data_IF_485510492127
#
_entry.id   IF_485510492127
#
_cell.length_a   1.000
_cell.length_b   1.000
_cell.length_c   1.000
_cell.angle_alpha   90.00
_cell.angle_beta   90.00
_cell.angle_gamma   90.00
#
_symmetry.space_group_name_H-M   'P 1'
#
loop_
_entity.id
_entity.type
_entity.pdbx_description
1 polymer ?
#
# COMPACT_ATOMS: atom_id res chain seq x y z
N UNK A 1 -23.17 -10.22 -0.77
CA UNK A 1 -24.00 -11.43 -1.25
C UNK A 1 -25.61 -10.97 -0.20
N UNK A 2 -25.51 -10.87 0.60
CA UNK A 2 -26.59 -10.11 1.71
C UNK A 2 -27.41 -9.21 1.19
N UNK A 3 -26.71 -7.93 0.60
CA UNK A 3 -27.93 -7.22 0.00
C UNK A 3 -28.75 -7.57 -1.21
N UNK A 4 -27.73 -8.29 -2.34
CA UNK A 4 -28.25 -9.07 -3.09
C UNK A 4 -29.49 -9.67 -2.83
N UNK A 5 -29.79 -10.55 -1.46
CA UNK A 5 -30.32 -11.47 -0.89
C UNK A 5 -31.65 -10.32 -0.58
N UNK A 6 -31.12 -9.64 0.02
CA UNK A 6 -32.13 -8.72 0.58
C UNK A 6 -32.95 -7.94 -0.63
N UNK A 7 -32.43 -8.00 -1.77
CA UNK A 7 -33.17 -7.21 -2.90
C UNK A 7 -34.00 -8.19 -3.44
N UNK A 8 -34.11 -9.54 -3.42
CA UNK A 8 -34.57 -10.47 -3.98
C UNK A 8 -33.83 -10.96 -5.28
N UNK A 9 -32.53 -10.68 -5.11
CA UNK A 9 -31.92 -11.25 -6.31
C UNK A 9 -30.76 -12.99 -6.73
N UNK A 10 -31.18 -13.63 -5.32
CA UNK A 10 -31.08 -14.74 -5.35
C UNK A 10 -32.39 -15.37 -5.36
N UNK A 11 -32.05 -16.47 -6.22
CA UNK A 11 -33.50 -17.56 -6.47
C UNK A 11 -34.03 -18.84 -5.01
N UNK A 12 -34.54 -18.06 -4.38
CA UNK A 12 -35.29 -18.38 -2.70
C UNK A 12 -33.79 -18.58 -1.72
N UNK A 13 -33.11 -19.33 -1.26
CA UNK A 13 -32.55 -19.61 -0.38
C UNK A 13 -31.44 -18.31 -0.08
N UNK A 14 -30.94 -17.74 0.94
CA UNK A 14 -29.51 -16.74 1.13
C UNK A 14 -28.35 -18.27 1.00
N UNK A 15 -27.31 -17.36 -0.48
CA UNK A 15 -26.72 -18.54 -0.66
C UNK A 15 -25.80 -18.67 0.99
N UNK A 16 -24.94 -19.53 1.02
CA UNK A 16 -24.16 -20.15 2.80
C UNK A 16 -22.81 -18.98 1.86
N UNK A 17 -22.31 -18.30 2.63
CA UNK A 17 -20.96 -17.66 2.86
C UNK A 17 -19.36 -18.43 3.47
N UNK A 18 -19.99 -19.08 4.53
CA UNK A 18 -19.23 -19.91 5.24
C UNK A 18 -18.38 -18.46 6.14
N UNK A 19 -19.10 -17.35 6.10
CA UNK A 19 -17.87 -16.64 6.79
C UNK A 19 -17.92 -16.85 8.46
N UNK A 20 -18.75 -17.27 8.92
CA UNK A 20 -18.30 -17.28 10.55
C UNK A 20 -17.12 -18.59 10.69
N UNK A 21 -17.42 -19.94 9.40
CA UNK A 21 -16.23 -21.23 9.52
C UNK A 21 -15.06 -20.61 9.33
N UNK A 22 -15.29 -19.62 7.94
CA UNK A 22 -13.83 -18.95 7.99
C UNK A 22 -13.60 -17.81 8.53
N UNK A 23 -14.02 -17.25 9.60
CA UNK A 23 -13.32 -16.32 10.62
C UNK A 23 -13.38 -17.19 11.65
N UNK A 24 -13.42 -17.97 12.42
CA UNK A 24 -13.03 -18.85 13.71
C UNK A 24 -11.95 -19.84 13.12
N UNK A 25 -11.45 -20.24 11.97
CA UNK A 25 -10.81 -21.09 11.15
C UNK A 25 -9.71 -19.90 11.15
N UNK A 26 -9.50 -18.60 10.80
CA UNK A 26 -8.32 -17.63 10.43
C UNK A 26 -8.05 -17.48 11.77
N UNK A 27 -8.94 -17.12 12.74
CA UNK A 27 -8.70 -16.73 14.25
C UNK A 27 -7.66 -17.41 15.49
N UNK A 28 -8.37 -18.81 14.58
CA UNK A 28 -7.54 -20.16 15.73
C UNK A 28 -5.69 -19.92 15.01
N UNK A 29 -5.67 -20.12 13.67
CA UNK A 29 -4.56 -19.99 12.87
C UNK A 29 -3.69 -18.33 13.27
N UNK A 30 -4.29 -17.53 13.59
CA UNK A 30 -3.55 -15.81 14.23
C UNK A 30 -3.00 -15.94 15.24
N UNK A 31 -3.41 -16.52 16.23
CA UNK A 31 -3.66 -17.11 17.46
C UNK A 31 -2.13 -18.14 17.82
N UNK A 32 -2.20 -19.18 16.71
CA UNK A 32 -1.35 -19.72 17.08
C UNK A 32 0.55 -19.63 16.63
N UNK A 33 0.82 -19.61 17.93
CA UNK A 33 2.23 -19.70 18.35
C UNK A 33 3.93 -19.62 17.34
N UNK A 34 3.53 -20.78 16.73
CA UNK A 34 4.54 -21.22 15.96
C UNK A 34 3.40 -21.76 14.29
N UNK A 35 3.60 -21.15 12.80
CA UNK A 35 3.55 -20.81 11.49
C UNK A 35 4.43 -21.61 11.18
N UNK A 36 4.36 -23.07 10.63
CA UNK A 36 4.60 -23.23 9.47
C UNK A 36 4.59 -23.23 8.28
N UNK A 37 5.63 -22.94 7.51
CA UNK A 37 5.08 -23.16 5.77
C UNK A 37 3.51 -23.65 4.96
N UNK A 38 3.54 -25.14 5.82
CA UNK A 38 2.26 -25.78 5.28
C UNK A 38 1.10 -25.32 6.07
N UNK A 39 1.35 -24.55 7.73
CA UNK A 39 -0.19 -23.91 7.89
C UNK A 39 0.03 -22.81 7.28
N UNK A 40 0.98 -22.13 6.87
CA UNK A 40 0.04 -20.74 6.47
C UNK A 40 -0.21 -20.91 5.10
N UNK A 41 0.33 -21.91 3.82
CA UNK A 41 -0.22 -22.41 2.52
C UNK A 41 -1.26 -23.20 2.68
N UNK A 42 -1.73 -23.74 3.61
CA UNK A 42 -2.93 -24.24 4.05
C UNK A 42 -4.25 -23.40 4.14
N UNK A 43 -3.42 -22.51 5.14
CA UNK A 43 -4.67 -20.97 5.52
C UNK A 43 -5.05 -20.23 4.73
N UNK A 44 -3.87 -20.28 3.64
CA UNK A 44 -4.19 -19.45 2.17
C UNK A 44 -4.95 -20.16 1.52
N UNK A 45 -4.69 -21.29 1.20
CA UNK A 45 -5.58 -22.04 0.26
C UNK A 45 -6.96 -21.84 0.59
N UNK A 46 -7.20 -22.06 1.85
CA UNK A 46 -8.94 -22.02 2.77
C UNK A 46 -9.27 -20.99 2.13
N UNK A 47 -9.32 -19.90 2.44
CA UNK A 47 -9.09 -18.13 2.86
C UNK A 47 -9.72 -17.75 0.98
N UNK A 48 -8.60 -18.21 0.05
CA UNK A 48 -9.08 -18.21 -1.40
C UNK A 48 -10.20 -18.83 -1.91
N UNK A 49 -9.96 -20.59 -1.45
CA UNK A 49 -11.24 -21.23 -1.64
C UNK A 49 -12.59 -20.32 -1.16
N UNK A 50 -13.15 -19.69 0.05
CA UNK A 50 -14.09 -19.12 0.24
C UNK A 50 -14.60 -18.12 -0.71
N UNK A 51 -13.14 -17.04 -0.74
CA UNK A 51 -13.62 -15.92 -1.24
C UNK A 51 -13.52 -16.19 -2.94
N UNK A 52 -13.46 -17.33 -3.46
CA UNK A 52 -13.34 -17.73 -5.00
C UNK A 52 -15.29 -18.01 -5.20
N UNK A 53 -15.43 -18.56 -4.25
CA UNK A 53 -16.88 -18.52 -3.74
C UNK A 53 -17.44 -18.02 -3.90
N UNK A 54 -17.76 -16.71 -3.02
CA UNK A 54 -18.72 -15.94 -2.84
C UNK A 54 -18.20 -14.89 -4.08
N UNK A 55 -17.48 -14.95 -4.74
CA UNK A 55 -17.29 -14.09 -6.37
C UNK A 55 -18.28 -14.49 -6.88
N UNK A 56 -18.01 -15.84 -7.33
CA UNK A 56 -18.44 -16.64 -8.37
C UNK A 56 -19.97 -16.35 -8.11
N UNK A 57 -20.49 -16.75 -6.57
CA UNK A 57 -22.14 -16.29 -6.25
C UNK A 57 -22.56 -14.95 -6.86
N UNK A 58 -21.94 -13.80 -7.10
CA UNK A 58 -21.84 -12.42 -6.94
C UNK A 58 -21.79 -12.51 -8.58
N UNK A 59 -20.88 -13.26 -9.01
CA UNK A 59 -21.13 -13.23 -10.69
C UNK A 59 -22.06 -13.95 -11.56
N UNK A 60 -22.58 -15.05 -10.59
CA UNK A 60 -23.84 -15.64 -11.03
C UNK A 60 -25.11 -15.12 -11.06
N UNK A 61 -24.95 -14.15 -9.91
CA UNK A 61 -26.26 -13.27 -9.96
C UNK A 61 -26.37 -12.03 -10.79
N UNK A 62 -25.20 -11.56 -11.07
CA UNK A 62 -24.89 -10.47 -12.09
C UNK A 62 -25.28 -11.04 -13.26
N UNK A 63 -24.67 -12.22 -14.01
CA UNK A 63 -24.68 -12.46 -15.26
C UNK A 63 -26.66 -12.97 -15.21
N UNK A 64 -27.41 -13.24 -14.56
CA UNK A 64 -28.96 -13.20 -14.20
C UNK A 64 -29.77 -12.31 -14.05
N UNK A 65 -28.99 -11.26 -13.63
CA UNK A 65 -29.35 -9.61 -13.48
C UNK A 65 -28.54 -8.80 -13.96
N UNK A 66 -28.70 -8.88 -15.33
CA UNK A 66 -27.51 -7.29 -15.57
C UNK A 66 -27.64 -5.98 -15.09
N UNK A 67 -26.69 -5.56 -14.25
CA UNK A 67 -26.37 -4.39 -13.91
C UNK A 67 -27.08 -3.99 -12.32
N UNK A 68 -27.12 -5.33 -11.57
CA UNK A 68 -27.94 -5.55 -10.48
C UNK A 68 -26.79 -4.86 -9.58
N UNK A 69 -25.92 -5.38 -9.69
CA UNK A 69 -24.40 -4.55 -8.92
C UNK A 69 -24.86 -3.04 -8.87
N UNK A 70 -24.64 -2.01 -9.50
CA UNK A 70 -25.01 -1.01 -9.71
C UNK A 70 -25.93 -0.07 -9.19
N UNK A 71 -27.06 -0.93 -9.66
CA UNK A 71 -28.54 -0.58 -9.19
C UNK A 71 -28.90 -0.81 -7.84
N UNK A 72 -28.11 -1.68 -7.07
CA UNK A 72 -28.34 -2.33 -5.03
C UNK A 72 -26.99 -2.11 -5.01
N UNK A 73 -25.88 -1.61 -4.75
CA UNK A 73 -24.87 -1.41 -4.50
C UNK A 73 -24.38 0.01 -4.17
N UNK A 74 -24.58 0.70 -2.73
CA UNK A 74 -23.72 2.14 -2.76
C UNK A 74 -22.23 2.17 -3.63
N UNK A 75 -21.93 3.26 -4.44
CA UNK A 75 -20.62 3.52 -4.67
C UNK A 75 -19.46 2.93 -4.23
N UNK A 76 -19.16 3.32 -3.06
CA UNK A 76 -18.15 2.83 -2.14
C UNK A 76 -18.44 0.85 -1.95
N UNK A 77 -19.40 0.46 -2.43
CA UNK A 77 -19.29 -0.98 -2.24
C UNK A 77 -19.55 -1.47 -3.44
N UNK A 78 -19.60 -0.60 -4.73
CA UNK A 78 -19.12 -1.20 -5.72
C UNK A 78 -17.49 -1.31 -5.89
N UNK A 79 -16.84 -0.03 -5.48
CA UNK A 79 -15.40 0.13 -5.17
C UNK A 79 -14.68 -0.79 -4.71
N UNK A 80 -15.96 -1.05 -3.34
CA UNK A 80 -14.87 -2.13 -2.79
C UNK A 80 -14.93 -3.73 -3.30
N UNK A 81 -16.10 -4.01 -3.61
CA UNK A 81 -16.16 -5.29 -4.40
C UNK A 81 -15.00 -5.56 -5.57
N UNK A 82 -14.63 -4.06 -6.25
CA UNK A 82 -13.21 -4.20 -7.40
C UNK A 82 -12.35 -4.69 -6.80
N UNK A 83 -11.52 -3.88 -5.74
CA UNK A 83 -10.28 -4.10 -4.61
C UNK A 83 -10.10 -5.07 -4.62
N UNK A 84 -11.55 -5.85 -3.85
CA UNK A 84 -11.34 -7.34 -3.58
C UNK A 84 -11.10 -8.09 -4.19
N UNK A 85 -12.08 -8.02 -5.88
CA UNK A 85 -11.74 -8.68 -6.73
C UNK A 85 -10.30 -8.88 -7.05
N UNK A 86 -9.81 -7.51 -7.49
CA UNK A 86 -8.33 -7.09 -7.19
C UNK A 86 -7.41 -8.03 -6.27
N UNK A 87 -7.03 -7.91 -5.17
CA UNK A 87 -6.74 -8.51 -3.86
C UNK A 87 -6.57 -9.94 -4.29
N UNK A 88 -8.00 -10.51 -4.55
CA UNK A 88 -8.32 -12.14 -4.86
C UNK A 88 -7.40 -12.36 -6.23
N UNK A 89 -7.77 -11.83 -7.54
CA UNK A 89 -6.36 -12.23 -8.41
C UNK A 89 -4.90 -12.04 -7.72
N UNK A 90 -4.47 -11.10 -6.98
CA UNK A 90 -3.20 -10.89 -6.54
C UNK A 90 -2.96 -12.13 -5.69
N UNK A 91 -3.16 -12.57 -4.90
CA UNK A 91 -3.22 -13.35 -3.32
C UNK A 91 -3.24 -14.65 -4.64
N UNK A 92 -4.19 -15.18 -5.74
CA UNK A 92 -4.31 -16.25 -6.41
C UNK A 92 -2.93 -16.22 -6.89
N UNK A 93 -2.66 -15.62 -7.58
CA UNK A 93 -0.86 -15.40 -8.65
C UNK A 93 -0.29 -15.63 -7.71
N UNK A 94 0.08 -15.39 -6.63
CA UNK A 94 1.36 -15.59 -5.69
C UNK A 94 1.26 -16.51 -5.49
N UNK A 95 0.36 -17.27 -4.77
CA UNK A 95 -0.52 -18.93 -3.72
C UNK A 95 0.26 -19.65 -5.11
N UNK A 96 -0.57 -19.42 -6.39
CA UNK A 96 -0.39 -20.55 -7.06
C UNK A 96 1.63 -20.42 -7.72
N UNK A 97 2.27 -19.37 -8.19
CA UNK A 97 3.40 -19.01 -8.46
C UNK A 97 4.69 -19.51 -7.71
N UNK A 98 4.05 -18.79 -6.00
CA UNK A 98 4.76 -18.91 -5.12
C UNK A 98 5.74 -18.39 -4.99
N UNK A 99 5.37 -16.88 -5.18
CA UNK A 99 6.06 -15.96 -5.14
C UNK A 99 5.09 -15.27 -4.34
N UNK A 100 5.78 -13.85 -3.76
CA UNK A 100 5.68 -12.90 -2.38
C UNK A 100 5.71 -11.92 -3.02
N UNK A 101 5.96 -11.64 -4.68
CA UNK A 101 6.01 -10.20 -5.23
C UNK A 101 4.88 -10.34 -6.47
N UNK A 102 3.93 -9.02 -6.38
CA UNK A 102 3.13 -8.69 -7.45
C UNK A 102 3.05 -7.29 -7.54
N UNK A 103 3.14 -6.76 -9.14
CA UNK A 103 2.83 -4.77 -9.20
C UNK A 103 1.56 -4.88 -8.64
N UNK A 104 1.93 -3.44 -7.66
CA UNK A 104 0.72 -2.78 -7.19
C UNK A 104 -0.03 -3.38 -6.33
N UNK A 105 0.95 -4.50 -5.23
CA UNK A 105 0.12 -5.24 -4.46
C UNK A 105 -0.84 -3.90 -3.41
N UNK A 106 -1.61 -4.66 -3.09
CA UNK A 106 -2.84 -4.27 -2.16
C UNK A 106 -2.74 -5.13 -0.99
N UNK A 107 -2.75 -4.44 -0.11
CA UNK A 107 -2.18 -4.41 1.67
C UNK A 107 -3.23 -4.20 2.21
N UNK A 108 -3.90 -3.27 1.75
CA UNK A 108 -5.22 -2.66 2.87
C UNK A 108 -6.93 -2.55 1.52
N UNK A 109 -7.47 -3.10 1.91
CA UNK A 109 -9.19 -3.13 1.67
C UNK A 109 -9.60 -1.45 1.14
N UNK A 110 -9.33 -0.92 2.50
CA UNK A 110 -9.60 0.29 3.05
C UNK A 110 -9.14 1.50 2.26
N UNK A 111 -7.90 1.08 2.03
CA UNK A 111 -6.77 1.89 1.86
C UNK A 111 -5.81 0.86 0.51
N UNK A 112 -6.76 0.96 -0.68
CA UNK A 112 -5.88 0.10 -1.55
C UNK A 112 -5.23 1.33 -2.65
N UNK A 113 -4.67 2.14 -2.30
CA UNK A 113 -3.44 2.94 -2.59
C UNK A 113 -2.07 2.66 -1.67
N UNK A 114 -2.21 2.11 -0.38
CA UNK A 114 -1.16 1.87 0.05
C UNK A 114 -0.59 0.67 -0.45
N UNK A 115 0.63 0.82 -0.37
CA UNK A 115 1.73 0.35 -0.85
C UNK A 115 2.84 -0.39 0.11
N UNK A 116 3.42 -1.78 -0.03
CA UNK A 116 5.12 -1.77 1.18
C UNK A 116 5.87 -0.93 0.82
N UNK A 117 6.93 -0.19 1.66
CA UNK A 117 8.05 0.44 1.26
C UNK A 117 8.82 -0.95 1.93
N UNK A 118 9.39 -0.92 0.88
CA UNK A 118 11.11 -1.98 1.73
C UNK A 118 11.79 -1.01 2.03
N UNK A 119 12.28 -1.21 3.82
CA UNK A 119 13.52 -0.61 3.92
C UNK A 119 14.00 -1.36 4.34
N UNK A 120 15.48 -1.23 4.26
CA UNK A 120 16.99 -2.36 4.96
C UNK A 120 17.24 -2.40 6.07
N UNK A 121 15.83 -2.21 7.03
CA UNK A 121 15.77 -2.17 8.75
C UNK A 121 16.39 -3.23 8.82
N UNK A 122 16.91 -3.70 10.19
CA UNK A 122 17.19 -4.83 11.12
C UNK A 122 15.77 -5.61 11.60
N UNK A 123 14.92 -4.44 11.80
CA UNK A 123 13.83 -4.58 12.63
C UNK A 123 12.61 -4.18 12.19
N UNK A 124 12.43 -4.14 10.67
CA UNK A 124 11.47 -4.45 9.94
C UNK A 124 11.68 -4.22 8.73
N UNK A 125 11.52 -5.36 7.90
CA UNK A 125 11.76 -5.49 6.50
C UNK A 125 11.09 -4.28 5.60
N UNK A 126 9.61 -3.89 5.85
CA UNK A 126 8.29 -3.36 5.09
C UNK A 126 7.82 -2.54 5.94
N UNK A 127 7.13 -1.57 5.32
CA UNK A 127 6.64 -0.82 6.40
C UNK A 127 5.45 -0.12 5.01
N UNK A 128 4.30 0.27 5.57
CA UNK A 128 2.99 0.40 5.19
C UNK A 128 2.68 2.12 5.21
N UNK A 129 2.43 2.80 4.39
CA UNK A 129 2.04 3.92 4.37
C UNK A 129 2.50 5.04 3.46
N UNK A 130 1.95 6.21 3.37
CA UNK A 130 2.79 7.60 2.59
C UNK A 130 4.21 7.61 2.97
N UNK A 131 4.82 7.73 2.41
CA UNK A 131 6.33 8.81 2.13
C UNK A 131 6.07 10.27 1.73
N UNK A 132 6.14 10.71 3.27
CA UNK A 132 6.11 12.36 3.33
C UNK A 132 7.22 13.23 3.73
N UNK A 133 7.62 13.76 2.97
CA UNK A 133 9.15 14.61 2.68
C UNK A 133 8.47 15.96 3.62
N UNK A 134 9.26 16.31 4.37
CA UNK A 134 8.89 17.46 5.18
C UNK A 134 9.93 18.69 5.26
N UNK A 135 9.83 19.30 4.95
CA UNK A 135 10.92 20.63 5.91
C UNK A 135 10.74 21.95 6.80
N UNK A 136 11.54 22.14 7.49
CA UNK A 136 11.26 22.99 8.88
C UNK A 136 12.02 24.41 8.55
N UNK A 137 11.62 25.58 8.58
CA UNK A 137 12.27 27.19 7.89
C UNK A 137 11.69 27.65 9.15
N UNK A 138 12.59 27.76 10.49
CA UNK A 138 12.18 29.18 11.02
C UNK A 138 11.38 28.61 12.64
N UNK A 139 10.71 27.36 12.60
CA UNK A 139 9.97 26.82 13.22
C UNK A 139 8.48 26.16 12.48
N UNK A 140 8.78 26.57 11.04
CA UNK A 140 7.16 26.17 10.50
C UNK A 140 7.42 25.22 10.05
N UNK A 141 6.78 24.14 9.72
CA UNK A 141 6.75 22.97 9.17
C UNK A 141 6.23 23.07 7.72
N UNK A 142 6.74 22.65 6.41
CA UNK A 142 6.07 22.59 5.50
C UNK A 142 6.22 20.73 4.82
N UNK A 143 5.05 20.33 4.09
CA UNK A 143 4.91 19.39 3.54
C UNK A 143 5.50 19.43 1.89
N UNK A 144 6.95 18.95 1.51
CA UNK A 144 7.50 18.90 0.51
C UNK A 144 6.95 18.03 -0.94
N UNK A 145 6.53 16.79 -0.16
CA UNK A 145 5.93 15.73 -1.14
C UNK A 145 5.47 14.87 -0.60
N UNK A 146 4.48 14.29 -1.22
CA UNK A 146 3.60 13.20 -0.37
C UNK A 146 3.10 12.23 -1.31
N UNK A 147 4.05 10.46 -1.57
CA UNK A 147 3.68 9.65 -2.04
C UNK A 147 3.24 8.65 -1.72
N UNK A 148 2.58 7.54 -2.42
CA UNK A 148 1.83 6.15 -1.68
C UNK A 148 3.02 5.17 -2.23
N UNK A 149 4.04 5.87 -3.23
CA UNK A 149 4.57 4.48 -3.90
C UNK A 149 6.54 4.95 -3.39
N UNK A 150 6.94 4.01 -3.16
CA UNK A 150 8.10 3.98 -2.85
C UNK A 150 9.03 4.92 -4.21
N UNK A 151 9.72 5.96 -3.47
CA UNK A 151 10.37 6.71 -4.86
C UNK A 151 11.94 7.19 -3.58
N UNK A 152 12.90 7.22 -4.97
CA UNK A 152 14.19 7.96 -3.87
C UNK A 152 14.01 9.05 -3.69
N UNK A 153 14.39 9.90 -1.96
CA UNK A 153 14.29 11.04 -1.55
C UNK A 153 15.10 12.15 -1.79
N UNK A 154 16.13 11.57 -1.78
CA UNK A 154 17.10 12.35 -2.94
C UNK A 154 16.99 13.28 -4.11
N UNK A 155 15.90 12.39 -4.71
CA UNK A 155 15.86 13.40 -6.20
C UNK A 155 14.81 14.89 -5.77
N UNK A 156 14.43 14.59 -5.12
CA UNK A 156 13.21 15.70 -4.57
C UNK A 156 14.03 17.11 -3.96
N UNK A 157 15.17 16.58 -3.52
CA UNK A 157 16.31 17.91 -2.98
C UNK A 157 15.95 19.23 -3.03
N UNK A 158 16.54 19.14 -4.80
CA UNK A 158 16.89 20.34 -5.71
C UNK A 158 15.52 21.24 -5.67
N UNK A 159 14.36 20.33 -6.07
CA UNK A 159 12.79 21.06 -6.00
C UNK A 159 12.90 21.93 -4.46
N UNK A 160 12.96 20.79 -3.59
CA UNK A 160 12.48 21.91 -2.61
C UNK A 160 13.38 22.66 -1.89
N UNK A 161 15.01 22.69 -2.32
CA UNK A 161 15.31 24.02 -2.63
C UNK A 161 14.75 25.32 -3.27
N UNK A 162 14.78 25.08 -4.27
CA UNK A 162 14.25 26.38 -5.13
C UNK A 162 12.98 26.46 -4.64
N UNK A 163 11.97 25.76 -4.45
CA UNK A 163 10.73 26.59 -3.78
C UNK A 163 11.49 27.58 -2.89
N UNK A 164 12.20 26.83 -1.75
CA UNK A 164 12.57 27.71 -0.54
C UNK A 164 13.51 29.44 -1.23
N UNK A 165 14.07 29.16 -2.25
CA UNK A 165 14.52 30.03 -3.03
C UNK A 165 13.47 31.11 -3.67
N UNK A 166 12.46 30.23 -4.02
CA UNK A 166 11.16 31.48 -4.74
C UNK A 166 10.52 31.76 -3.36
N UNK A 167 10.32 31.11 -2.36
CA UNK A 167 9.56 32.35 -1.13
C UNK A 167 10.19 33.17 -0.45
N UNK A 168 11.44 32.61 -0.35
CA UNK A 168 12.57 34.08 0.57
C UNK A 168 13.13 34.40 -0.30
N UNK A 169 13.14 34.61 -1.98
CA UNK A 169 13.96 35.58 -2.83
C UNK A 169 15.56 35.38 -2.77
N UNK A 170 15.79 33.77 -1.61
CA UNK A 170 17.54 33.68 -1.89
C UNK A 170 17.78 32.44 -1.29
N UNK A 171 18.64 31.74 -1.81
CA UNK A 171 18.86 30.05 -1.60
C UNK A 171 19.59 30.24 0.41
N UNK A 172 18.83 29.29 0.21
CA UNK A 172 19.26 28.91 1.95
C UNK A 172 20.94 28.78 2.36
N UNK A 173 21.44 29.93 3.07
CA UNK A 173 23.02 29.18 3.50
C UNK A 173 23.03 28.01 4.12
N UNK A 174 22.28 27.06 4.89
CA UNK A 174 22.64 25.99 5.28
C UNK A 174 21.86 24.96 4.88
N UNK A 175 21.60 23.71 4.57
CA UNK A 175 20.85 22.66 4.82
C UNK A 175 21.15 21.71 5.75
N UNK A 176 20.45 21.41 6.77
CA UNK A 176 20.51 19.75 7.54
C UNK A 176 19.55 19.10 7.03
N UNK A 177 20.07 18.03 6.41
CA UNK A 177 19.46 16.97 5.79
C UNK A 177 19.90 15.73 6.19
N UNK A 178 19.48 14.13 6.22
CA UNK A 178 19.98 13.30 6.46
C UNK A 178 20.72 12.37 4.90
N UNK A 179 21.61 11.53 5.08
CA UNK A 179 23.01 11.26 4.48
C UNK A 179 21.88 10.69 2.87
N UNK A 180 21.30 10.19 3.13
CA UNK A 180 20.48 10.24 1.96
C UNK A 180 20.30 11.15 0.74
N UNK A 181 20.15 12.34 1.31
CA UNK A 181 20.20 13.68 0.14
C UNK A 181 21.77 13.78 -0.16
N UNK A 182 22.80 13.16 0.25
CA UNK A 182 23.87 13.87 0.09
C UNK A 182 24.40 12.86 -0.96
N UNK A 183 23.59 12.96 -2.66
CA UNK A 183 24.01 12.82 -3.34
C UNK A 183 25.25 13.52 -3.96
N UNK A 184 26.37 12.82 -5.22
CA UNK A 184 27.00 13.49 -5.82
C UNK A 184 26.57 14.82 -6.32
N UNK A 185 25.33 14.54 -7.13
CA UNK A 185 24.39 15.52 -7.68
C UNK A 185 24.45 16.94 -6.81
N UNK A 186 23.43 16.44 -6.24
CA UNK A 186 23.40 17.16 -4.34
C UNK A 186 24.15 17.89 -4.16
N UNK A 187 25.25 17.44 -3.88
CA UNK A 187 26.21 18.25 -3.49
C UNK A 187 27.09 19.40 -4.12
N UNK A 188 27.13 18.75 -5.88
CA UNK A 188 27.74 19.58 -6.71
C UNK A 188 26.56 21.22 -6.51
N UNK A 189 24.80 20.76 -6.91
CA UNK A 189 24.11 21.72 -6.62
C UNK A 189 24.64 22.71 -6.01
N UNK A 190 24.23 22.18 -4.35
CA UNK A 190 24.75 23.40 -3.33
C UNK A 190 25.69 24.15 -3.54
N UNK A 191 27.17 23.63 -4.16
CA UNK A 191 27.94 24.20 -4.45
C UNK A 191 28.11 25.44 -5.19
N UNK A 192 27.59 25.46 -6.17
CA UNK A 192 27.10 26.13 -7.43
C UNK A 192 26.19 26.73 -6.75
N UNK A 193 25.61 26.89 -6.18
CA UNK A 193 24.56 27.98 -5.21
C UNK A 193 24.75 28.47 -4.30
N UNK A 194 26.31 27.69 -3.30
CA UNK A 194 26.32 28.56 -2.46
C UNK A 194 26.32 28.36 -0.95
N UNK A 195 25.19 26.74 -0.86
CA UNK A 195 24.13 26.24 0.08
C UNK A 195 25.86 25.40 0.88
N UNK A 196 25.43 25.19 1.83
CA UNK A 196 26.53 24.36 3.12
C UNK A 196 25.69 22.95 3.71
N UNK A 197 25.35 22.17 2.59
CA UNK A 197 24.80 21.10 3.01
C UNK A 197 25.82 20.26 3.81
N UNK A 198 24.85 20.07 5.06
CA UNK A 198 25.61 19.50 6.28
C UNK A 198 25.43 17.91 6.32
N UNK A 199 26.26 17.23 6.83
CA UNK A 199 26.92 15.91 7.20
C UNK A 199 27.97 15.34 7.00
N UNK A 200 28.22 14.37 7.46
CA UNK A 200 29.38 13.45 6.68
C UNK A 200 29.70 13.39 5.59
N UNK A 201 31.15 13.34 5.50
CA UNK A 201 32.10 12.88 3.96
C UNK A 201 31.28 12.02 3.42
N UNK A 202 31.08 11.93 1.91
CA UNK A 202 30.99 10.45 1.29
C UNK A 202 32.22 9.70 1.29
N UNK A 203 31.98 8.48 2.02
CA UNK A 203 33.25 7.25 1.84
C UNK A 203 32.82 6.05 2.72
N UNK A 204 33.94 4.94 2.13
CA UNK A 204 33.72 4.67 3.65
C UNK A 204 34.56 5.22 4.67
N UNK A 205 33.96 5.02 6.10
CA UNK A 205 34.47 5.60 7.36
C UNK A 205 36.54 4.97 7.31
N UNK A 206 37.19 5.35 7.60
CA UNK A 206 38.90 4.36 7.51
C UNK A 206 38.42 3.57 8.74
#
# INVERSE_FOLDING_TARGET
IDILHENGLTDGEKPRTYREKARRKHNSFSKARKKTVKMIRTEIRQQLGYLRRDLGIIDSIEEKHPGCLKETLLVRKQEMLQVIRTLYSQQEYMYRTKTHKVDDRIVSISQPWVRPIVRGKQTADVEFGAKVEMSIVDGFLRIEDLRWDAYNESTTFQESVEFYRRAYGHYPERVLDDTIFRTRENMRYCKEHGIHLNGPKLGKPY
#
